data_IF_048574851980
#
_entry.id   IF_048574851980
#
_cell.length_a   1.000
_cell.length_b   1.000
_cell.length_c   1.000
_cell.angle_alpha   90.00
_cell.angle_beta   90.00
_cell.angle_gamma   90.00
#
_symmetry.space_group_name_H-M   'P 1'
#
loop_
_entity.id
_entity.type
_entity.pdbx_description
1 polymer ?
#
# COMPACT_ATOMS: atom_id res chain seq x y z
N UNK A 1 -23.08 9.79 2.90
CA UNK A 1 -22.29 9.60 3.64
C UNK A 1 -20.70 9.09 2.64
N UNK A 2 -19.71 9.95 2.79
CA UNK A 2 -18.61 9.90 2.01
C UNK A 2 -17.66 9.41 2.50
N UNK A 3 -17.31 8.04 2.81
CA UNK A 3 -16.49 7.60 3.74
C UNK A 3 -15.42 7.53 3.00
N UNK A 4 -14.38 8.71 3.86
CA UNK A 4 -13.12 8.23 3.48
C UNK A 4 -12.24 7.21 4.20
N UNK A 5 -12.07 6.06 3.01
CA UNK A 5 -10.89 5.32 3.71
C UNK A 5 -9.77 5.76 3.39
N UNK A 6 -9.13 6.09 4.82
CA UNK A 6 -7.97 6.01 4.86
C UNK A 6 -7.09 5.11 4.18
N UNK A 7 -5.68 5.31 3.58
CA UNK A 7 -5.04 4.40 2.75
C UNK A 7 -3.90 2.96 3.78
N UNK A 8 -4.02 3.48 5.10
CA UNK A 8 -4.28 2.26 5.98
C UNK A 8 -5.25 1.43 6.07
N UNK A 9 -6.51 1.27 5.51
CA UNK A 9 -7.18 -0.05 5.37
C UNK A 9 -6.97 -0.85 4.13
N UNK A 10 -6.55 0.07 3.18
CA UNK A 10 -6.21 -0.40 1.81
C UNK A 10 -4.58 -1.43 1.86
N UNK A 11 -4.12 -0.87 2.77
CA UNK A 11 -2.68 -1.90 3.28
C UNK A 11 -3.26 -3.05 4.03
N UNK A 12 -4.00 -2.91 4.82
CA UNK A 12 -4.83 -3.82 5.49
C UNK A 12 -5.20 -4.82 4.50
N UNK A 13 -6.04 -4.73 3.37
CA UNK A 13 -6.44 -5.36 2.58
C UNK A 13 -5.78 -6.36 1.85
N UNK A 14 -4.81 -5.52 1.40
CA UNK A 14 -3.31 -5.80 0.39
C UNK A 14 -3.08 -7.19 1.04
N UNK A 15 -2.58 -6.83 2.41
CA UNK A 15 -1.83 -7.95 3.12
C UNK A 15 -2.88 -8.64 3.83
N UNK A 16 -3.90 -9.02 3.82
CA UNK A 16 -4.92 -10.07 3.80
C UNK A 16 -5.00 -10.33 3.16
N UNK A 17 -4.89 -10.39 1.39
CA UNK A 17 -4.62 -11.13 0.15
C UNK A 17 -3.32 -11.82 0.62
N UNK A 18 -2.18 -11.55 0.57
CA UNK A 18 -0.64 -12.14 0.47
C UNK A 18 -0.72 -12.98 1.66
N UNK A 19 -1.32 -12.62 2.68
CA UNK A 19 -0.99 -13.62 3.72
C UNK A 19 -1.96 -14.73 3.19
N UNK A 20 -3.02 -14.61 3.01
CA UNK A 20 -3.69 -15.55 2.17
C UNK A 20 -3.17 -16.84 0.57
N UNK A 21 -2.12 -15.85 0.33
CA UNK A 21 -1.43 -16.49 -1.02
C UNK A 21 -0.30 -17.29 -0.46
N UNK A 22 0.11 -16.83 0.89
CA UNK A 22 1.83 -17.50 1.45
C UNK A 22 1.62 -17.93 2.61
N UNK A 23 0.94 -18.30 3.45
CA UNK A 23 0.39 -18.64 4.64
C UNK A 23 -0.49 -19.62 5.05
N UNK A 24 -1.25 -19.16 4.35
CA UNK A 24 -2.19 -20.00 4.35
C UNK A 24 -2.77 -20.21 2.90
N UNK A 25 -2.57 -20.86 1.81
CA UNK A 25 -2.45 -20.57 0.54
C UNK A 25 -4.20 -20.93 0.26
N UNK A 26 -4.72 -20.30 -0.38
CA UNK A 26 -6.09 -20.61 -0.97
C UNK A 26 -6.11 -20.38 -2.45
N UNK A 27 -7.15 -20.74 -3.00
CA UNK A 27 -7.77 -20.54 -4.91
C UNK A 27 -7.93 -18.95 -4.38
N UNK A 28 -7.57 -18.70 -5.68
CA UNK A 28 -8.26 -17.08 -5.67
C UNK A 28 -9.44 -16.69 -5.75
N UNK A 29 -10.52 -17.79 -6.37
CA UNK A 29 -12.00 -17.79 -5.85
C UNK A 29 -11.92 -17.20 -4.13
N UNK A 30 -11.38 -18.27 -3.55
CA UNK A 30 -12.09 -17.99 -1.89
C UNK A 30 -11.29 -16.96 -1.51
N UNK A 31 -9.93 -16.81 -2.06
CA UNK A 31 -9.49 -15.55 -1.33
C UNK A 31 -10.35 -13.88 -1.68
N UNK A 32 -10.97 -14.12 -3.17
CA UNK A 32 -11.62 -12.98 -3.27
C UNK A 32 -13.04 -13.04 -2.64
N UNK A 33 -14.06 -14.24 -2.22
CA UNK A 33 -14.92 -14.45 -0.72
C UNK A 33 -14.39 -13.90 0.52
N UNK A 34 -13.11 -13.88 0.78
CA UNK A 34 -12.62 -14.23 2.06
C UNK A 34 -12.30 -12.34 2.48
N UNK A 35 -11.97 -12.27 1.52
CA UNK A 35 -11.39 -10.64 1.21
C UNK A 35 -12.51 -9.59 0.50
N UNK A 36 -13.51 -9.84 0.49
CA UNK A 36 -14.76 -8.90 -0.62
C UNK A 36 -13.60 -8.42 -1.64
N UNK A 37 -13.12 -8.73 -3.03
CA UNK A 37 -12.45 -8.45 -3.44
C UNK A 37 -12.95 -9.29 -4.94
N UNK A 38 -12.88 -8.84 -6.16
CA UNK A 38 -12.99 -9.59 -7.49
C UNK A 38 -11.43 -10.30 -7.55
N UNK A 39 -11.93 -11.71 -8.36
CA UNK A 39 -10.70 -12.24 -8.34
C UNK A 39 -9.46 -12.01 -9.08
N UNK A 40 -9.64 -10.71 -10.42
CA UNK A 40 -9.40 -10.01 -10.82
C UNK A 40 -8.44 -9.37 -10.18
N UNK A 41 -8.55 -8.32 -8.77
CA UNK A 41 -7.89 -7.74 -8.06
C UNK A 41 -7.08 -8.64 -6.70
N UNK A 42 -8.03 -9.69 -6.90
CA UNK A 42 -6.41 -10.24 -5.55
C UNK A 42 -5.62 -10.82 -7.19
N UNK A 43 -5.64 -11.36 -8.06
CA UNK A 43 -4.54 -11.92 -9.38
C UNK A 43 -3.74 -10.45 -9.32
N UNK A 44 -4.49 -8.99 -9.67
CA UNK A 44 -3.12 -7.97 -9.59
C UNK A 44 -2.22 -7.88 -8.48
N UNK A 45 -3.18 -7.77 -7.14
CA UNK A 45 -2.49 -7.77 -5.68
C UNK A 45 -1.27 -9.11 -5.78
N UNK A 46 -1.46 -9.82 -6.12
CA UNK A 46 -0.43 -11.31 -5.96
C UNK A 46 0.72 -10.94 -7.15
N UNK A 47 0.47 -10.40 -8.28
CA UNK A 47 1.66 -10.01 -9.19
C UNK A 47 2.07 -8.68 -9.08
N UNK A 48 1.67 -7.94 -8.60
CA UNK A 48 2.33 -6.74 -8.07
C UNK A 48 3.39 -7.09 -7.16
N UNK A 49 2.57 -7.76 -5.99
CA UNK A 49 3.91 -8.18 -4.58
C UNK A 49 5.02 -8.97 -5.48
N UNK A 50 4.47 -10.14 -6.15
CA UNK A 50 5.60 -10.73 -6.82
C UNK A 50 6.85 -10.15 -7.47
N UNK A 51 6.70 -9.08 -8.10
CA UNK A 51 7.72 -7.67 -8.48
C UNK A 51 8.04 -7.13 -8.03
N UNK A 52 7.54 -6.30 -6.77
CA UNK A 52 7.93 -5.13 -6.05
C UNK A 52 8.03 -5.49 -4.55
N UNK A 53 8.04 -6.96 -4.58
CA UNK A 53 7.99 -7.08 -2.61
C UNK A 53 6.50 -6.19 -1.81
N UNK A 54 7.29 -6.60 -0.80
CA UNK A 54 6.66 -5.86 0.35
C UNK A 54 6.41 -4.28 0.10
N UNK A 55 6.96 -3.56 -0.47
CA UNK A 55 6.63 -2.03 -0.66
C UNK A 55 5.65 -2.04 -1.35
N UNK A 56 5.00 -2.57 -2.06
CA UNK A 56 3.65 -2.11 -2.33
C UNK A 56 2.43 -2.55 -1.61
N UNK A 57 2.53 -2.61 -0.51
CA UNK A 57 1.63 -2.86 0.81
C UNK A 57 1.70 -1.37 0.99
N UNK A 58 2.95 -0.89 1.49
CA UNK A 58 2.96 0.91 2.21
C UNK A 58 2.29 1.84 1.48
N UNK A 59 2.05 1.38 -0.04
CA UNK A 59 1.82 2.24 -1.16
C UNK A 59 0.72 3.19 -0.70
N UNK A 60 -0.25 3.00 -0.10
CA UNK A 60 -1.62 3.50 0.85
C UNK A 60 -1.10 4.38 1.62
N UNK A 61 -0.06 4.18 2.67
CA UNK A 61 0.38 5.39 3.77
C UNK A 61 0.92 6.64 3.90
N UNK A 62 1.04 6.89 2.57
CA UNK A 62 1.40 8.35 2.20
C UNK A 62 0.26 9.33 2.19
N UNK A 63 0.05 9.55 4.06
CA UNK A 63 -0.45 10.54 4.18
C UNK A 63 0.14 11.32 5.00
N UNK A 64 1.18 11.97 4.57
CA UNK A 64 1.36 13.25 5.42
C UNK A 64 3.09 13.29 5.90
N UNK A 65 3.93 12.87 5.29
CA UNK A 65 5.28 14.05 4.82
C UNK A 65 5.70 14.50 3.38
N UNK A 66 4.86 15.78 3.99
CA UNK A 66 5.82 16.48 3.19
C UNK A 66 6.74 16.82 3.92
N UNK A 67 7.84 16.29 3.41
CA UNK A 67 9.43 16.71 4.17
C UNK A 67 9.84 18.06 3.67
N UNK A 68 9.69 19.22 3.97
CA UNK A 68 10.00 20.55 3.70
C UNK A 68 11.16 20.35 3.43
N UNK A 69 11.58 20.60 2.37
CA UNK A 69 12.96 20.85 1.90
C UNK A 69 13.32 22.45 2.66
N UNK A 70 13.94 22.17 3.73
CA UNK A 70 14.04 23.30 4.07
C UNK A 70 15.45 24.31 3.54
N UNK A 71 15.26 25.54 2.79
CA UNK A 71 16.37 25.99 2.35
C UNK A 71 17.05 26.70 3.46
N UNK A 72 17.57 26.32 3.63
CA UNK A 72 18.65 27.52 5.22
C UNK A 72 19.62 28.10 4.17
N UNK A 73 19.35 28.79 4.62
CA UNK A 73 20.30 30.85 4.68
C UNK A 73 21.76 30.14 3.86
N UNK A 74 22.22 30.74 3.00
CA UNK A 74 22.97 31.64 2.54
C UNK A 74 23.36 33.05 2.98
N UNK A 75 23.64 33.25 4.26
CA UNK A 75 23.71 34.39 4.71
C UNK A 75 25.43 34.70 4.79
N UNK A 76 25.84 34.84 3.89
CA UNK A 76 27.21 35.75 4.29
C UNK A 76 27.70 37.23 3.64
N UNK A 77 27.18 37.82 4.04
CA UNK A 77 28.15 38.78 4.67
C UNK A 77 29.48 39.49 4.04
N UNK A 78 29.88 40.47 3.19
CA UNK A 78 31.50 40.81 2.71
C UNK A 78 31.49 40.35 1.71
N UNK A 79 32.07 41.43 0.88
CA UNK A 79 32.24 42.95 0.63
C UNK A 79 31.78 44.09 -0.16
#
# INVERSE_FOLDING_TARGET
MKMRMRGGFLALQKWLVIYNAMVDPRPLSEIAVHTGLAEGTVRRIIAEYNSRGPDFLEEGRKVGVSAGRGRERGKRASL
#
